data_IF_585956046105
#
_entry.id   IF_585956046105
#
_cell.length_a   1.000
_cell.length_b   1.000
_cell.length_c   1.000
_cell.angle_alpha   90.00
_cell.angle_beta   90.00
_cell.angle_gamma   90.00
#
_symmetry.space_group_name_H-M   'P 1'
#
loop_
_entity.id
_entity.type
_entity.pdbx_description
1 polymer ?
#
# COMPACT_ATOMS: atom_id res chain seq x y z
N UNK A 1 -68.12 -6.46 -102.13
CA UNK A 1 -68.32 -5.32 -102.98
C UNK A 1 -69.36 -5.05 -101.59
N UNK A 2 -69.90 -3.63 -101.40
CA UNK A 2 -70.44 -2.62 -101.22
C UNK A 2 -71.35 -2.73 -99.93
N UNK A 3 -71.91 -2.31 -98.83
CA UNK A 3 -71.66 -0.27 -98.67
C UNK A 3 -72.62 0.00 -97.28
N UNK A 4 -71.72 1.24 -96.45
CA UNK A 4 -72.61 1.72 -95.86
C UNK A 4 -72.65 1.97 -94.69
N UNK A 5 -71.87 2.49 -93.53
CA UNK A 5 -72.43 3.32 -92.51
C UNK A 5 -72.97 3.72 -91.80
N UNK A 6 -73.31 3.02 -90.74
CA UNK A 6 -73.43 4.82 -89.24
C UNK A 6 -72.95 4.64 -87.61
N UNK A 7 -72.87 5.33 -87.32
CA UNK A 7 -72.14 5.36 -85.68
C UNK A 7 -73.57 5.55 -84.91
N UNK A 8 -73.88 5.19 -83.64
CA UNK A 8 -73.71 5.76 -82.43
C UNK A 8 -74.32 5.11 -81.39
N UNK A 9 -73.64 5.31 -79.85
CA UNK A 9 -74.50 4.87 -78.81
C UNK A 9 -75.23 5.49 -78.36
N UNK A 10 -75.84 4.83 -76.97
CA UNK A 10 -76.74 5.17 -76.30
C UNK A 10 -78.26 4.87 -76.11
N UNK A 11 -78.99 4.18 -75.09
CA UNK A 11 -80.12 4.65 -74.52
C UNK A 11 -80.79 3.46 -73.08
N UNK A 12 -80.50 3.84 -72.25
CA UNK A 12 -81.31 3.26 -71.31
C UNK A 12 -81.67 4.60 -70.07
N UNK A 13 -82.39 5.64 -70.24
CA UNK A 13 -82.98 6.66 -69.51
C UNK A 13 -84.22 5.66 -68.59
N UNK A 14 -85.06 6.20 -67.90
CA UNK A 14 -85.27 7.30 -66.86
C UNK A 14 -86.45 7.42 -66.31
N UNK A 15 -85.96 8.03 -65.04
CA UNK A 15 -87.13 8.02 -64.21
C UNK A 15 -86.89 9.06 -63.06
N UNK A 16 -86.36 9.95 -63.45
CA UNK A 16 -86.16 11.55 -62.74
C UNK A 16 -87.42 11.66 -61.74
N UNK A 17 -87.29 12.07 -60.65
CA UNK A 17 -88.38 12.67 -59.76
C UNK A 17 -87.51 14.08 -58.83
N UNK A 18 -87.45 14.85 -59.42
CA UNK A 18 -87.54 16.20 -58.83
C UNK A 18 -86.06 16.86 -57.93
N UNK A 19 -85.11 17.43 -59.18
CA UNK A 19 -83.63 17.73 -58.25
C UNK A 19 -84.14 19.27 -57.92
N UNK A 20 -83.34 19.50 -56.70
CA UNK A 20 -83.26 20.70 -55.95
C UNK A 20 -82.03 20.51 -55.45
N UNK A 21 -81.07 21.35 -56.18
CA UNK A 21 -79.76 21.55 -55.79
C UNK A 21 -78.76 20.71 -54.48
N UNK A 22 -78.42 19.10 -54.98
CA UNK A 22 -77.63 18.81 -54.77
C UNK A 22 -76.21 18.98 -55.05
N UNK A 23 -75.11 19.85 -54.52
CA UNK A 23 -73.87 19.63 -54.43
C UNK A 23 -73.28 18.03 -54.18
N UNK A 24 -72.00 17.90 -54.47
CA UNK A 24 -71.61 16.65 -54.84
C UNK A 24 -71.92 16.09 -53.30
N UNK A 25 -72.21 14.71 -53.25
CA UNK A 25 -72.88 13.97 -52.22
C UNK A 25 -71.83 13.84 -51.20
N UNK A 26 -70.80 13.88 -51.08
CA UNK A 26 -69.70 14.45 -50.23
C UNK A 26 -70.15 15.46 -49.00
N UNK A 27 -70.32 16.25 -49.56
CA UNK A 27 -70.72 17.97 -49.02
C UNK A 27 -72.14 17.81 -48.42
N UNK A 28 -72.96 17.10 -48.46
CA UNK A 28 -74.34 17.18 -48.03
C UNK A 28 -74.31 17.12 -46.00
N UNK A 29 -74.63 18.43 -46.10
CA UNK A 29 -74.53 19.20 -44.56
C UNK A 29 -75.32 18.47 -43.56
N UNK A 30 -76.40 17.99 -44.15
CA UNK A 30 -77.51 17.13 -43.49
C UNK A 30 -76.73 15.99 -41.97
N UNK A 31 -75.77 15.46 -43.09
CA UNK A 31 -75.12 14.94 -42.27
C UNK A 31 -73.93 14.92 -41.18
N UNK A 32 -73.50 16.07 -41.85
CA UNK A 32 -72.37 16.75 -40.50
C UNK A 32 -72.74 16.75 -38.88
N UNK A 33 -73.66 16.72 -39.00
CA UNK A 33 -74.27 16.80 -37.36
C UNK A 33 -74.05 15.28 -36.56
N UNK A 34 -74.29 14.82 -37.20
CA UNK A 34 -74.10 12.80 -36.64
C UNK A 34 -72.77 12.89 -36.83
N UNK A 35 -71.98 13.19 -37.81
CA UNK A 35 -70.59 12.50 -37.96
C UNK A 35 -69.71 13.18 -36.93
N UNK A 36 -69.81 14.86 -36.30
CA UNK A 36 -69.40 15.95 -35.64
C UNK A 36 -69.76 15.00 -34.01
N UNK A 37 -70.69 14.67 -33.98
CA UNK A 37 -71.65 13.92 -32.54
C UNK A 37 -70.24 12.75 -32.28
N UNK A 38 -70.52 12.01 -33.19
CA UNK A 38 -69.49 10.74 -32.76
C UNK A 38 -68.22 11.04 -33.10
N UNK A 39 -67.91 12.16 -33.53
CA UNK A 39 -66.08 12.33 -33.18
C UNK A 39 -66.04 12.92 -31.94
N UNK A 40 -66.86 14.09 -31.50
CA UNK A 40 -66.87 14.33 -30.23
C UNK A 40 -66.28 13.26 -29.32
N UNK A 41 -68.03 12.07 -29.09
CA UNK A 41 -67.84 11.02 -28.72
C UNK A 41 -66.62 10.64 -28.36
N UNK A 42 -65.62 9.98 -29.76
CA UNK A 42 -64.85 9.38 -29.86
C UNK A 42 -63.35 9.83 -29.23
N UNK A 43 -63.69 11.51 -29.39
CA UNK A 43 -62.14 12.23 -29.32
C UNK A 43 -62.38 12.53 -27.67
N UNK A 44 -63.63 12.29 -26.97
CA UNK A 44 -63.33 12.20 -25.31
C UNK A 44 -63.17 10.96 -24.67
N UNK A 45 -63.37 10.07 -25.80
CA UNK A 45 -63.36 8.46 -25.23
C UNK A 45 -61.89 8.00 -25.46
N UNK A 46 -61.27 8.35 -26.29
CA UNK A 46 -59.91 8.59 -26.31
C UNK A 46 -59.29 9.24 -25.31
N UNK A 47 -59.27 10.57 -24.96
CA UNK A 47 -58.95 11.30 -24.38
C UNK A 47 -58.56 10.83 -22.50
N UNK A 48 -60.32 10.78 -22.29
CA UNK A 48 -60.36 9.82 -21.25
C UNK A 48 -59.19 8.56 -21.01
N UNK A 49 -59.16 7.61 -22.11
CA UNK A 49 -58.23 6.18 -21.89
C UNK A 49 -56.86 6.70 -21.67
N UNK A 50 -56.45 7.72 -22.40
CA UNK A 50 -54.97 8.70 -22.81
C UNK A 50 -54.44 9.38 -20.93
N UNK A 51 -55.28 9.70 -20.57
CA UNK A 51 -55.27 10.42 -19.38
C UNK A 51 -55.55 9.34 -18.32
N UNK A 52 -56.54 8.49 -17.89
CA UNK A 52 -56.46 7.06 -17.16
C UNK A 52 -55.83 6.24 -16.79
N UNK A 53 -54.69 6.04 -18.47
CA UNK A 53 -54.42 4.98 -18.48
C UNK A 53 -52.85 4.34 -19.44
N UNK A 54 -52.93 5.43 -20.22
CA UNK A 54 -51.65 5.46 -21.08
C UNK A 54 -50.56 6.42 -19.94
N UNK A 55 -50.96 7.70 -19.55
CA UNK A 55 -50.47 8.62 -18.78
C UNK A 55 -49.68 8.18 -17.68
N UNK A 56 -50.41 7.30 -16.62
CA UNK A 56 -49.66 6.82 -15.79
C UNK A 56 -49.22 5.45 -15.63
N UNK A 57 -49.48 4.70 -16.72
CA UNK A 57 -48.31 4.11 -17.11
C UNK A 57 -47.27 4.25 -17.21
N UNK A 58 -47.02 5.43 -18.40
CA UNK A 58 -45.58 5.70 -18.39
C UNK A 58 -44.93 6.53 -17.42
N UNK A 59 -45.41 7.42 -16.90
CA UNK A 59 -45.24 7.58 -15.15
C UNK A 59 -44.59 6.51 -14.87
N UNK A 60 -45.52 5.58 -14.28
CA UNK A 60 -45.06 4.53 -13.46
C UNK A 60 -43.67 4.06 -14.11
N UNK A 61 -43.35 3.56 -15.24
CA UNK A 61 -41.92 3.52 -16.01
C UNK A 61 -40.99 4.20 -15.64
N UNK A 62 -41.45 5.50 -15.73
CA UNK A 62 -40.07 6.94 -16.07
C UNK A 62 -39.69 7.13 -14.28
N UNK A 63 -40.70 6.99 -13.55
CA UNK A 63 -40.67 7.32 -11.97
C UNK A 63 -39.80 5.62 -11.76
N UNK A 64 -39.85 4.22 -11.82
CA UNK A 64 -39.11 3.22 -11.48
C UNK A 64 -38.06 3.03 -12.15
N UNK A 65 -37.76 3.89 -13.28
CA UNK A 65 -36.44 4.25 -14.35
C UNK A 65 -35.93 5.06 -13.53
N UNK A 66 -36.24 6.36 -13.17
CA UNK A 66 -35.12 7.23 -11.69
C UNK A 66 -35.21 6.76 -10.79
N UNK A 67 -36.22 6.10 -10.00
CA UNK A 67 -35.65 5.25 -8.66
C UNK A 67 -34.33 4.36 -9.06
N UNK A 68 -34.35 3.46 -9.77
CA UNK A 68 -33.49 2.47 -10.12
C UNK A 68 -32.01 3.54 -10.25
N UNK A 69 -32.21 4.18 -11.07
CA UNK A 69 -30.64 5.27 -11.71
C UNK A 69 -30.50 6.00 -10.00
N UNK A 70 -31.37 7.07 -9.77
CA UNK A 70 -30.98 7.10 -7.78
C UNK A 70 -30.26 6.15 -7.41
N UNK A 71 -30.88 4.99 -6.67
CA UNK A 71 -30.42 4.13 -5.90
C UNK A 71 -29.18 3.61 -6.81
N UNK A 72 -28.92 3.44 -7.69
CA UNK A 72 -27.66 2.86 -8.00
C UNK A 72 -26.67 3.95 -8.03
N UNK A 73 -26.78 5.24 -8.34
CA UNK A 73 -26.01 6.49 -7.99
C UNK A 73 -25.41 6.00 -6.93
N UNK A 74 -26.27 6.69 -5.99
CA UNK A 74 -26.30 6.79 -4.31
C UNK A 74 -25.66 5.59 -3.70
N UNK A 75 -25.81 4.44 -4.09
CA UNK A 75 -25.02 3.11 -4.01
C UNK A 75 -23.45 3.29 -4.67
N UNK A 76 -23.22 3.95 -5.54
CA UNK A 76 -21.58 4.14 -6.33
C UNK A 76 -21.13 5.01 -5.26
N UNK A 77 -21.79 6.06 -4.87
CA UNK A 77 -21.47 7.22 -4.42
C UNK A 77 -20.69 6.59 -3.31
N UNK A 78 -21.61 5.96 -2.15
CA UNK A 78 -21.39 4.97 -0.91
C UNK A 78 -20.23 4.45 -1.09
N UNK A 79 -20.24 3.50 -1.85
CA UNK A 79 -19.25 2.46 -2.28
C UNK A 79 -17.90 3.23 -2.40
N UNK A 80 -18.10 4.20 -3.54
CA UNK A 80 -16.83 5.34 -3.23
C UNK A 80 -16.18 6.13 -1.87
N UNK A 81 -17.22 6.57 -1.39
CA UNK A 81 -16.47 6.86 -0.33
C UNK A 81 -16.30 5.94 0.55
N UNK A 82 -16.60 4.72 0.84
CA UNK A 82 -16.07 3.75 1.67
C UNK A 82 -14.28 3.16 1.18
N UNK A 83 -14.59 3.14 0.03
CA UNK A 83 -13.44 2.65 -0.56
C UNK A 83 -11.95 3.58 -0.29
N UNK A 84 -12.36 5.24 -0.37
CA UNK A 84 -11.62 6.49 -0.70
C UNK A 84 -11.57 6.41 1.45
N UNK A 85 -12.69 6.16 1.69
CA UNK A 85 -11.82 5.88 3.60
C UNK A 85 -11.42 5.09 3.89
N UNK A 86 -11.10 4.05 3.23
CA UNK A 86 -10.78 2.42 3.55
C UNK A 86 -9.07 2.73 2.80
N UNK A 87 -9.09 3.07 2.00
CA UNK A 87 -7.82 3.88 1.29
C UNK A 87 -7.13 4.43 2.15
N UNK A 88 -7.82 5.67 3.27
CA UNK A 88 -7.36 6.60 3.95
C UNK A 88 -6.61 5.53 5.23
N UNK A 89 -7.52 5.28 5.75
CA UNK A 89 -7.38 4.00 6.80
C UNK A 89 -6.12 3.17 6.49
N UNK A 90 -5.88 2.44 5.31
CA UNK A 90 -5.13 1.82 5.46
C UNK A 90 -3.38 2.51 4.95
N UNK A 91 -3.69 3.66 4.24
CA UNK A 91 -2.38 4.37 4.05
C UNK A 91 -2.02 4.63 6.03
N UNK A 92 -2.61 5.35 6.52
CA UNK A 92 -2.23 5.87 7.65
C UNK A 92 -1.90 4.28 8.75
N UNK A 93 -2.43 2.84 8.69
CA UNK A 93 -1.98 2.21 9.31
C UNK A 93 -0.68 1.87 8.61
N UNK A 94 -0.35 1.90 7.38
CA UNK A 94 0.77 1.89 6.62
C UNK A 94 2.29 2.87 7.05
N UNK A 95 1.88 3.83 7.41
CA UNK A 95 2.31 5.09 7.94
C UNK A 95 2.93 5.27 9.63
N UNK A 96 1.72 4.71 10.23
CA UNK A 96 2.03 4.05 11.63
C UNK A 96 2.73 2.98 11.87
N UNK A 97 2.63 1.63 11.36
CA UNK A 97 3.49 0.85 11.33
C UNK A 97 4.94 0.96 10.82
N UNK A 98 5.26 1.83 9.81
CA UNK A 98 6.25 2.49 9.17
C UNK A 98 7.33 3.37 10.41
N UNK A 99 6.71 4.16 10.99
CA UNK A 99 6.91 4.60 11.88
C UNK A 99 7.38 4.16 13.03
N UNK A 100 6.46 3.02 13.92
CA UNK A 100 6.35 2.34 15.01
C UNK A 100 7.89 0.93 14.46
N UNK A 101 7.95 0.66 13.43
CA UNK A 101 9.40 -0.16 12.75
C UNK A 101 10.78 0.62 13.17
N UNK A 102 10.29 1.66 12.46
CA UNK A 102 11.90 2.74 12.54
C UNK A 102 11.75 3.16 13.78
N UNK A 103 10.93 3.66 14.74
CA UNK A 103 10.71 3.58 16.20
C UNK A 103 11.77 2.35 17.26
N UNK A 104 11.25 1.35 16.64
CA UNK A 104 11.87 -0.06 17.47
C UNK A 104 13.41 -0.60 16.95
N UNK A 105 14.05 0.06 15.71
CA UNK A 105 15.00 0.03 14.91
C UNK A 105 16.16 0.38 15.68
N UNK A 106 15.43 1.56 16.03
CA UNK A 106 15.84 3.09 16.69
C UNK A 106 16.71 2.54 18.08
N UNK A 107 15.62 2.19 18.89
CA UNK A 107 15.79 1.63 20.19
C UNK A 107 16.58 0.71 20.20
N UNK A 108 16.56 -0.37 19.41
CA UNK A 108 17.09 -1.78 19.70
C UNK A 108 18.79 -1.18 18.88
N UNK A 109 19.23 -0.15 18.32
CA UNK A 109 20.28 0.08 17.79
C UNK A 109 21.18 0.64 19.25
N UNK A 110 20.23 1.39 20.12
CA UNK A 110 20.67 2.47 20.96
C UNK A 110 20.96 1.24 22.11
N UNK A 111 20.11 0.63 22.42
CA UNK A 111 20.76 -0.67 23.49
C UNK A 111 21.87 -1.34 23.01
N UNK A 112 21.41 -2.16 22.04
CA UNK A 112 23.21 -2.67 21.26
C UNK A 112 24.46 -1.50 21.19
N UNK A 113 24.01 -0.73 21.07
CA UNK A 113 25.31 0.11 21.79
C UNK A 113 25.91 0.32 23.24
N UNK A 114 25.02 0.53 23.65
CA UNK A 114 24.74 0.79 25.34
C UNK A 114 25.47 -0.78 25.68
N UNK A 115 24.99 -1.91 25.22
CA UNK A 115 25.63 -3.23 25.48
C UNK A 115 27.16 -3.22 25.06
N UNK A 116 27.08 -2.57 23.76
CA UNK A 116 28.50 -3.10 23.46
C UNK A 116 29.64 -2.02 23.96
N UNK A 117 28.86 -0.84 24.45
CA UNK A 117 29.91 0.05 25.38
C UNK A 117 30.52 -0.69 26.63
N UNK A 118 29.22 -1.45 27.17
CA UNK A 118 29.54 -1.59 28.40
C UNK A 118 30.45 -3.00 28.67
N UNK A 119 30.38 -4.17 27.52
CA UNK A 119 31.01 -4.84 27.45
C UNK A 119 32.66 -4.52 26.90
N UNK A 120 32.90 -3.34 26.22
CA UNK A 120 34.15 -3.06 25.91
C UNK A 120 34.69 -2.40 27.15
N UNK A 121 34.02 -1.60 27.92
CA UNK A 121 34.86 -1.29 29.23
C UNK A 121 35.23 -2.33 30.30
N UNK A 122 34.16 -3.31 30.44
CA UNK A 122 34.96 -4.38 30.92
C UNK A 122 36.25 -5.21 30.51
N UNK A 123 35.83 -5.42 29.53
CA UNK A 123 37.06 -5.94 28.49
C UNK A 123 38.36 -5.26 28.93
N UNK A 124 38.15 -3.85 28.46
CA UNK A 124 39.40 -3.24 28.80
C UNK A 124 39.73 -2.96 30.38
N UNK A 125 39.19 -3.18 31.36
CA UNK A 125 39.12 -3.25 32.56
C UNK A 125 40.04 -4.81 32.79
N UNK A 126 39.71 -5.80 32.60
CA UNK A 126 40.21 -7.08 32.22
C UNK A 126 41.32 -7.27 31.95
N UNK A 127 42.01 -6.56 30.44
CA UNK A 127 42.70 -6.43 29.94
C UNK A 127 44.00 -5.60 30.64
N UNK A 128 43.37 -4.58 31.19
CA UNK A 128 44.06 -3.65 32.02
C UNK A 128 44.73 -4.16 33.36
N UNK A 129 44.05 -4.89 34.35
CA UNK A 129 44.22 -5.61 34.95
C UNK A 129 44.84 -6.93 35.18
N UNK A 130 45.09 -8.04 34.12
CA UNK A 130 45.91 -8.91 33.18
C UNK A 130 46.94 -8.43 32.77
N UNK A 131 46.98 -7.08 32.36
CA UNK A 131 48.59 -6.53 31.87
C UNK A 131 49.53 -6.34 33.18
N UNK A 132 48.92 -5.75 34.12
CA UNK A 132 48.96 -5.39 35.39
C UNK A 132 49.59 -6.39 35.99
N UNK A 133 48.56 -7.57 36.33
CA UNK A 133 49.57 -8.44 37.07
C UNK A 133 50.40 -9.43 35.86
N UNK A 134 50.33 -9.30 34.70
CA UNK A 134 51.37 -10.16 34.19
C UNK A 134 52.68 -9.05 33.82
N UNK A 135 53.14 -7.59 34.56
CA UNK A 135 54.03 -6.89 34.59
C UNK A 135 54.38 -7.15 35.79
N UNK A 136 54.18 -7.49 37.11
CA UNK A 136 54.56 -7.41 38.24
C UNK A 136 55.17 -9.06 38.60
N UNK A 137 54.42 -9.90 37.95
CA UNK A 137 54.98 -11.73 37.97
C UNK A 137 56.47 -11.05 36.88
N UNK A 138 56.32 -11.06 35.66
CA UNK A 138 57.50 -10.42 35.02
C UNK A 138 58.71 -10.01 35.82
N UNK A 139 58.48 -8.70 36.24
CA UNK A 139 59.06 -7.99 37.39
C UNK A 139 59.77 -9.08 38.81
N UNK A 140 58.90 -9.79 38.78
CA UNK A 140 59.27 -10.76 40.06
C UNK A 140 60.49 -11.68 39.07
N UNK A 141 60.30 -11.86 38.49
CA UNK A 141 60.75 -13.24 37.59
C UNK A 141 62.36 -12.87 37.33
N UNK A 142 62.04 -11.47 36.75
CA UNK A 142 63.80 -10.62 36.43
C UNK A 142 64.41 -10.66 38.23
N UNK A 143 63.63 -10.22 39.09
CA UNK A 143 64.51 -9.85 40.18
C UNK A 143 65.26 -11.25 40.67
N UNK A 144 64.25 -12.32 40.73
CA UNK A 144 64.55 -13.93 40.71
C UNK A 144 66.00 -14.13 39.91
N UNK A 145 65.57 -13.97 38.76
CA UNK A 145 66.84 -14.52 37.88
C UNK A 145 68.32 -13.70 38.23
N UNK A 146 68.28 -12.03 38.61
CA UNK A 146 69.46 -11.43 39.08
C UNK A 146 69.86 -12.47 40.27
N UNK A 147 69.01 -12.40 41.00
CA UNK A 147 69.76 -13.52 42.04
C UNK A 147 70.37 -14.77 41.99
N UNK A 148 69.78 -15.59 40.70
CA UNK A 148 69.90 -16.47 40.40
C UNK A 148 71.59 -16.23 39.42
N UNK A 149 71.51 -15.69 38.84
CA UNK A 149 72.68 -15.16 37.99
C UNK A 149 73.59 -14.56 38.79
N UNK A 150 73.48 -13.88 40.14
CA UNK A 150 74.65 -13.51 41.12
C UNK A 150 75.42 -14.85 41.81
N UNK A 151 74.28 -16.10 42.05
CA UNK A 151 74.73 -16.98 42.86
C UNK A 151 75.70 -18.13 41.81
N UNK A 152 74.94 -18.08 40.53
CA UNK A 152 76.00 -18.88 39.26
C UNK A 152 76.76 -18.44 38.99
N UNK A 153 77.74 -16.92 39.62
CA UNK A 153 78.19 -16.57 38.81
C UNK A 153 79.39 -16.82 40.03
N UNK A 154 79.27 -16.39 41.08
CA UNK A 154 79.76 -16.40 41.90
C UNK A 154 80.20 -18.46 42.41
N UNK A 155 79.64 -19.12 41.79
CA UNK A 155 80.09 -20.59 41.66
C UNK A 155 80.60 -20.89 40.62
N UNK A 156 80.80 -20.46 39.23
CA UNK A 156 81.40 -20.59 38.46
C UNK A 156 82.79 -20.02 38.72
N UNK A 157 82.74 -18.74 39.10
CA UNK A 157 84.11 -17.94 39.18
C UNK A 157 85.17 -18.49 40.08
N UNK A 158 84.66 -19.41 41.47
CA UNK A 158 85.01 -20.04 42.28
C UNK A 158 85.70 -21.62 41.47
N UNK A 159 84.67 -22.39 41.20
CA UNK A 159 85.02 -23.20 40.35
C UNK A 159 86.05 -23.27 39.51
N UNK A 160 86.33 -22.05 38.52
CA UNK A 160 87.50 -21.48 37.55
C UNK A 160 88.59 -20.87 38.39
N UNK A 161 88.67 -20.61 39.32
CA UNK A 161 89.80 -20.20 40.47
C UNK A 161 90.25 -21.85 40.74
N UNK A 162 89.64 -22.48 41.47
CA UNK A 162 90.00 -24.06 41.82
C UNK A 162 90.67 -24.71 41.14
N UNK A 163 89.87 -24.60 39.87
CA UNK A 163 90.62 -25.24 38.62
C UNK A 163 91.97 -24.87 37.95
N UNK A 164 92.32 -23.42 38.23
CA UNK A 164 93.76 -22.89 38.07
C UNK A 164 94.65 -23.07 39.50
N UNK A 165 94.27 -23.75 40.09
CA UNK A 165 95.41 -23.92 41.24
C UNK A 165 95.33 -22.76 42.71
N UNK A 166 94.26 -21.78 42.45
CA UNK A 166 94.21 -20.70 43.23
C UNK A 166 93.07 -20.54 44.59
N UNK A 167 93.60 -20.99 45.53
CA UNK A 167 92.72 -21.01 46.61
C UNK A 167 92.17 -19.44 47.20
N UNK A 168 90.92 -19.17 46.52
CA UNK A 168 90.11 -18.16 46.24
C UNK A 168 89.18 -17.77 47.59
N UNK A 169 89.70 -16.42 48.57
CA UNK A 169 89.00 -15.87 49.63
C UNK A 169 87.67 -16.00 49.23
N UNK A 170 86.49 -16.49 49.68
CA UNK A 170 84.97 -16.75 49.62
C UNK A 170 84.37 -15.42 50.06
N UNK A 171 85.18 -14.02 50.19
CA UNK A 171 84.67 -13.37 50.94
C UNK A 171 85.38 -12.44 49.24
N UNK A 172 85.96 -12.73 49.02
CA UNK A 172 87.30 -11.62 47.97
C UNK A 172 86.46 -11.73 46.60
N UNK A 173 86.09 -13.12 46.65
CA UNK A 173 85.15 -13.55 45.35
C UNK A 173 84.07 -13.12 45.32
N UNK A 174 83.03 -13.16 46.18
CA UNK A 174 81.81 -12.44 46.66
C UNK A 174 81.59 -11.20 46.21
N UNK A 175 82.93 -9.93 46.72
CA UNK A 175 82.98 -9.03 46.80
C UNK A 175 83.17 -8.42 45.16
N UNK A 176 84.17 -9.04 44.70
CA UNK A 176 84.48 -8.66 43.06
C UNK A 176 83.05 -9.13 42.19
N UNK A 177 82.73 -9.91 42.11
CA UNK A 177 81.42 -10.24 41.54
C UNK A 177 80.38 -9.71 41.65
N UNK A 178 80.28 -9.14 42.97
CA UNK A 178 78.86 -8.08 43.26
C UNK A 178 79.50 -6.86 42.76
N UNK A 179 80.82 -6.43 43.17
CA UNK A 179 81.05 -5.09 42.03
C UNK A 179 80.85 -4.66 40.78
N UNK A 180 81.21 -5.86 39.93
CA UNK A 180 81.14 -6.46 38.65
C UNK A 180 79.56 -6.14 37.91
N UNK A 181 78.38 -6.70 39.20
CA UNK A 181 77.45 -6.75 38.54
C UNK A 181 76.93 -5.19 39.20
N UNK A 182 77.11 -4.75 39.63
CA UNK A 182 76.46 -3.14 39.73
C UNK A 182 77.02 -1.96 39.11
N UNK A 183 77.78 -2.83 37.95
CA UNK A 183 78.52 -1.56 37.21
C UNK A 183 77.80 -1.14 35.67
#
# INVERSE_FOLDING_TARGET
>A
MASNTHSTDAAHGDAHGAAEAAGMPQLDFSTFGNQIFWLVVTLVVIYFVLTKIALPRIEAVLSERQGTITNDLTAAEELKQKAVEAEEAYNKALADARAEANKIVAEARADIQADLDAAAAKADAEIAAKAAESEAAINEIRAGAIDSIKAVSKDAAKEILGSMGYKADAKSVTAAVTARMKG
#
